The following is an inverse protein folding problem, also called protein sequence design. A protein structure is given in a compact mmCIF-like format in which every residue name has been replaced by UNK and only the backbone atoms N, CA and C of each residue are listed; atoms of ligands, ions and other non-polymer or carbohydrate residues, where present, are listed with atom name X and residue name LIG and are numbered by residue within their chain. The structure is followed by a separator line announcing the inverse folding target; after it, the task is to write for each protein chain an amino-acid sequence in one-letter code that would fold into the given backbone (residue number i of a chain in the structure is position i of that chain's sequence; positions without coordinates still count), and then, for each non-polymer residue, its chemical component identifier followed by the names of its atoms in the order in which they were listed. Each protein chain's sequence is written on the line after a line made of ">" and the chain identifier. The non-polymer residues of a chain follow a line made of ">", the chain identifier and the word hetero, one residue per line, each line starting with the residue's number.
data_IF_906363178515
#
_entry.id   IF_906363178515
#
_cell.length_a   1.000
_cell.length_b   1.000
_cell.length_c   1.000
_cell.angle_alpha   90.00
_cell.angle_beta   90.00
_cell.angle_gamma   90.00
#
_symmetry.space_group_name_H-M   'P 1'
#
loop_
_entity.id
_entity.type
_entity.pdbx_description
1 polymer ?
#
# COMPACT_ATOMS: atom_id res chain seq x y z
N UNK A 1 20.83 15.10 -1.69
CA UNK A 1 21.47 13.35 -1.18
C UNK A 1 20.57 12.68 -1.17
N UNK A 2 21.33 11.51 -2.09
CA UNK A 2 20.42 10.59 -3.31
C UNK A 2 19.65 10.05 -2.73
N UNK A 3 18.57 9.71 -3.51
CA UNK A 3 17.03 8.99 -3.37
C UNK A 3 17.71 7.35 -3.81
N UNK A 4 19.11 6.94 -3.20
CA UNK A 4 19.49 5.19 -3.33
C UNK A 4 18.74 4.88 -2.61
N UNK A 5 18.08 4.84 -1.51
CA UNK A 5 17.24 4.15 -0.47
C UNK A 5 15.69 3.89 -1.34
N UNK A 6 15.38 4.08 -2.58
CA UNK A 6 14.15 4.12 -3.00
C UNK A 6 14.43 3.11 -3.59
N UNK A 7 16.02 2.24 -3.96
CA UNK A 7 16.74 1.64 -4.68
C UNK A 7 16.51 0.28 -4.60
N UNK A 8 16.01 -0.92 -5.29
CA UNK A 8 16.27 -1.73 -5.03
C UNK A 8 17.24 -2.49 -3.81
N UNK A 9 17.42 -3.52 -2.90
CA UNK A 9 18.17 -4.19 -2.41
C UNK A 9 19.04 -5.38 -2.61
N UNK A 10 18.39 -5.47 -4.00
CA UNK A 10 19.05 -6.80 -4.96
C UNK A 10 18.27 -6.48 -6.38
N UNK A 11 19.27 -7.47 -7.45
CA UNK A 11 18.86 -7.35 -9.05
C UNK A 11 17.32 -8.51 -9.12
N UNK A 12 17.42 -9.52 -8.00
CA UNK A 12 16.64 -10.26 -8.38
C UNK A 12 15.08 -9.40 -8.10
N UNK A 13 14.04 -9.68 -9.55
CA UNK A 13 12.93 -9.63 -9.67
C UNK A 13 12.21 -10.53 -9.54
N UNK A 14 12.50 -11.47 -8.67
CA UNK A 14 11.13 -12.70 -8.75
C UNK A 14 10.47 -12.80 -7.48
N UNK A 15 9.55 -13.41 -7.68
CA UNK A 15 8.23 -13.23 -6.66
C UNK A 15 8.74 -14.03 -5.05
N UNK A 16 8.51 -13.35 -4.09
CA UNK A 16 9.54 -13.05 -2.73
C UNK A 16 7.90 -13.74 -1.93
N UNK A 17 8.04 -14.40 -0.63
CA UNK A 17 7.29 -14.58 0.71
C UNK A 17 6.61 -13.62 1.14
N UNK A 18 7.50 -12.44 1.10
CA UNK A 18 6.79 -11.36 1.14
C UNK A 18 6.71 -9.92 -0.38
N UNK A 19 5.35 -9.57 -0.29
CA UNK A 19 5.40 -8.60 -1.19
C UNK A 19 4.93 -7.53 -0.47
N UNK A 20 5.24 -6.34 -1.20
CA UNK A 20 4.39 -5.01 -0.85
C UNK A 20 3.92 -4.56 -1.93
N UNK A 21 2.66 -3.83 -1.59
CA UNK A 21 1.18 -3.03 -2.61
C UNK A 21 0.94 -2.01 -2.51
N UNK A 22 1.02 -0.98 -3.21
CA UNK A 22 0.50 -0.11 -3.40
C UNK A 22 -0.55 0.55 -4.22
N UNK A 23 -1.85 1.25 -3.88
CA UNK A 23 -2.56 1.39 -5.33
C UNK A 23 -2.98 2.87 -5.72
N UNK A 24 -3.32 3.77 -6.92
CA UNK A 24 -3.45 4.54 -7.46
C UNK A 24 -5.25 4.65 -7.61
N UNK A 25 -5.72 5.82 -6.96
CA UNK A 25 -7.55 5.75 -7.29
C UNK A 25 -7.84 6.58 -7.99
N UNK A 26 -8.55 6.97 -8.85
CA UNK A 26 -8.92 8.32 -9.51
C UNK A 26 -10.30 8.26 -9.18
N UNK A 27 -10.98 9.38 -9.22
CA UNK A 27 -12.48 9.41 -8.98
C UNK A 27 -13.60 9.86 -10.00
N UNK A 28 -14.63 8.67 -9.84
CA UNK A 28 -15.73 8.38 -10.58
C UNK A 28 -17.05 8.99 -10.15
N UNK A 29 -18.12 8.88 -10.95
CA UNK A 29 -19.36 9.26 -10.39
C UNK A 29 -19.64 10.96 -10.67
N UNK A 30 -20.61 11.29 -10.28
CA UNK A 30 -21.44 12.90 -10.83
C UNK A 30 -20.02 13.82 -10.18
N UNK A 31 -19.60 13.99 -8.78
CA UNK A 31 -18.92 14.35 -7.96
C UNK A 31 -17.55 14.37 -7.64
N UNK A 32 -17.03 12.72 -8.39
CA UNK A 32 -15.89 11.72 -8.35
C UNK A 32 -15.42 11.46 -6.93
N UNK A 33 -16.37 11.78 -5.94
CA UNK A 33 -16.28 11.11 -4.83
C UNK A 33 -15.52 9.54 -4.47
N UNK A 34 -16.15 8.86 -5.50
CA UNK A 34 -16.24 7.50 -5.31
C UNK A 34 -14.73 7.00 -6.34
N UNK A 35 -14.25 5.82 -5.47
CA UNK A 35 -12.44 5.61 -5.08
C UNK A 35 -12.88 4.61 -6.54
N UNK A 36 -11.56 4.62 -7.34
CA UNK A 36 -11.88 3.56 -8.53
C UNK A 36 -10.57 3.37 -8.82
N UNK A 37 -9.97 2.24 -8.53
CA UNK A 37 -8.57 1.36 -9.07
C UNK A 37 -8.02 2.13 -10.38
N UNK A 38 -7.09 2.94 -10.61
CA UNK A 38 -6.45 3.54 -11.68
C UNK A 38 -4.74 2.53 -11.90
N UNK A 39 -4.27 2.77 -10.71
CA UNK A 39 -2.75 2.05 -11.45
C UNK A 39 -2.67 0.81 -9.70
N UNK A 40 -1.38 -0.18 -9.98
CA UNK A 40 -1.86 -1.20 -9.20
C UNK A 40 0.39 -1.81 -9.10
N UNK A 41 0.91 -1.25 -8.21
CA UNK A 41 1.94 -1.95 -7.83
C UNK A 41 2.70 -2.99 -7.10
N UNK A 42 3.03 -3.91 -7.19
CA UNK A 42 3.21 -4.90 -6.49
C UNK A 42 5.17 -5.11 -6.52
N UNK A 43 5.68 -4.35 -5.41
CA UNK A 43 7.54 -4.95 -5.23
C UNK A 43 7.55 -6.02 -4.25
N UNK A 44 8.83 -6.75 -4.50
CA UNK A 44 9.24 -7.54 -3.54
C UNK A 44 10.36 -7.81 -2.62
N UNK A 45 10.45 -8.46 -1.54
CA UNK A 45 11.41 -7.94 -0.64
C UNK A 45 12.50 -7.58 -0.34
N UNK A 46 12.96 -7.35 -1.64
CA UNK A 46 14.43 -6.68 -1.90
C UNK A 46 13.75 -5.05 -2.55
N UNK A 47 12.51 -4.81 -2.91
CA UNK A 47 11.86 -3.59 -3.56
C UNK A 47 11.70 -3.60 -4.95
N UNK A 48 12.29 -4.67 -5.71
CA UNK A 48 12.02 -4.71 -6.94
C UNK A 48 11.15 -4.73 -7.22
N UNK A 49 10.32 -4.19 -8.65
CA UNK A 49 9.06 -4.07 -9.17
C UNK A 49 8.54 -5.38 -10.17
N UNK A 50 7.77 -5.85 -9.23
CA UNK A 50 7.16 -7.54 -9.67
C UNK A 50 6.06 -7.04 -10.58
N UNK A 51 5.03 -6.09 -10.19
CA UNK A 51 4.04 -6.07 -10.98
C UNK A 51 4.13 -4.24 -10.99
N UNK A 52 3.55 -3.73 -12.29
CA UNK A 52 3.28 -2.05 -12.20
C UNK A 52 2.52 -1.81 -13.92
N UNK A 53 1.06 -1.85 -13.27
CA UNK A 53 0.18 -1.46 -14.14
C UNK A 53 -1.01 -0.89 -13.96
N UNK A 54 -1.30 0.34 -14.93
CA UNK A 54 -2.34 1.23 -15.16
C UNK A 54 -3.76 0.19 -15.54
N UNK A 55 -4.89 0.69 -15.10
CA UNK A 55 -6.08 -0.06 -15.29
C UNK A 55 -7.58 0.63 -15.66
N UNK A 56 -7.89 0.04 -16.55
CA UNK A 56 -8.94 0.56 -17.40
C UNK A 56 -10.20 0.61 -16.45
N UNK A 57 -10.43 2.02 -16.57
CA UNK A 57 -12.07 2.22 -15.32
C UNK A 57 -12.95 1.63 -16.35
N UNK A 58 -14.27 0.96 -15.40
CA UNK A 58 -15.20 0.46 -15.65
C UNK A 58 -16.38 1.59 -15.92
N UNK A 59 -15.95 2.75 -15.51
CA UNK A 59 -16.64 3.78 -15.46
C UNK A 59 -16.01 5.26 -15.64
N UNK A 60 -16.41 6.23 -16.40
CA UNK A 60 -16.14 7.34 -16.99
C UNK A 60 -15.05 8.17 -15.63
N UNK A 61 -14.01 8.61 -15.60
CA UNK A 61 -13.51 9.29 -14.56
C UNK A 61 -13.94 10.88 -14.87
N UNK A 62 -14.46 11.72 -13.51
CA UNK A 62 -14.75 12.38 -13.34
C UNK A 62 -13.11 13.74 -12.64
N UNK A 63 -12.51 12.56 -11.92
CA UNK A 63 -11.57 13.12 -11.26
C UNK A 63 -10.62 12.68 -10.77
N UNK A 64 -9.53 12.36 -11.92
CA UNK A 64 -7.94 11.79 -11.76
C UNK A 64 -7.43 12.51 -10.55
N UNK A 65 -7.54 13.30 -10.08
CA UNK A 65 -6.49 13.56 -8.74
C UNK A 65 -5.27 13.47 -9.10
N UNK A 66 -4.43 13.89 -9.93
CA UNK A 66 -3.32 13.72 -10.86
C UNK A 66 -2.03 14.33 -9.68
N UNK A 67 -2.60 15.53 -9.19
CA UNK A 67 -1.31 16.17 -8.23
C UNK A 67 -1.27 15.04 -6.86
N UNK A 68 -2.16 13.78 -7.14
CA UNK A 68 -1.81 12.84 -5.56
C UNK A 68 -1.70 11.84 -6.46
N UNK A 69 -2.41 11.22 -6.82
CA UNK A 69 -2.56 9.84 -7.86
C UNK A 69 -0.97 9.97 -8.97
N UNK A 70 -0.88 11.06 -9.58
CA UNK A 70 0.00 11.33 -10.83
C UNK A 70 -0.32 10.71 -12.06
N UNK A 71 -1.70 9.97 -11.69
CA UNK A 71 -2.70 9.26 -12.92
C UNK A 71 -3.36 10.55 -14.12
N UNK A 72 -2.82 10.33 -15.23
CA UNK A 72 -3.94 10.64 -16.57
C UNK A 72 -3.99 10.34 -17.37
N UNK A 73 -5.40 10.80 -18.24
CA UNK A 73 -6.12 10.79 -19.18
C UNK A 73 -5.55 9.54 -20.08
N UNK A 74 -4.12 9.91 -20.37
CA UNK A 74 -3.56 8.95 -21.70
C UNK A 74 -2.77 7.69 -21.06
N UNK A 75 -2.82 7.54 -19.42
CA UNK A 75 -2.44 6.30 -19.08
C UNK A 75 -3.27 5.02 -18.74
N UNK A 76 -4.96 6.17 -18.52
CA UNK A 76 -5.55 4.44 -18.61
C UNK A 76 -6.15 4.25 -20.14
N UNK A 77 -5.90 5.18 -21.12
CA UNK A 77 -6.22 5.19 -22.93
C UNK A 77 -5.33 3.37 -22.76
N UNK A 78 -6.05 2.72 -23.49
CA UNK A 78 -5.73 1.16 -23.80
C UNK A 78 -5.18 0.11 -22.45
N UNK A 79 -4.95 0.91 -21.46
CA UNK A 79 -5.08 0.02 -19.81
C UNK A 79 -5.50 -1.47 -20.01
N UNK A 80 -4.85 -2.24 -19.69
CA UNK A 80 -5.53 -3.90 -19.01
C UNK A 80 -6.96 -3.24 -18.29
N UNK A 81 -7.58 -4.27 -18.79
CA UNK A 81 -9.31 -4.74 -18.18
C UNK A 81 -9.01 -4.78 -16.89
N UNK A 82 -9.88 -4.08 -16.09
CA UNK A 82 -9.67 -4.43 -14.28
C UNK A 82 -10.06 -6.06 -14.20
N UNK A 83 -10.71 -6.84 -14.42
CA UNK A 83 -11.09 -7.96 -14.41
C UNK A 83 -9.14 -8.72 -14.59
N UNK A 84 -9.16 -8.52 -15.62
CA UNK A 84 -7.34 -9.28 -15.94
C UNK A 84 -6.53 -8.57 -14.41
N UNK A 85 -5.99 -7.47 -13.95
CA UNK A 85 -5.58 -6.72 -13.39
C UNK A 85 -5.68 -7.31 -12.34
N UNK A 86 -6.81 -7.35 -11.51
CA UNK A 86 -7.28 -8.35 -9.89
C UNK A 86 -7.07 -9.86 -10.40
N UNK A 87 -7.08 -10.84 -11.17
CA UNK A 87 -6.87 -11.91 -11.57
C UNK A 87 -5.16 -11.86 -10.95
N UNK A 88 -4.29 -11.06 -11.91
CA UNK A 88 -3.18 -10.83 -12.17
C UNK A 88 -2.51 -10.91 -10.26
N UNK A 89 -3.35 -9.55 -9.56
CA UNK A 89 -2.58 -9.27 -8.34
C UNK A 89 -3.23 -10.77 -7.27
N UNK A 90 -4.68 -10.41 -7.58
CA UNK A 90 -4.74 -11.81 -6.87
C UNK A 90 -4.17 -13.58 -6.63
N UNK A 91 -3.06 -13.45 -8.00
CA UNK A 91 -2.81 -15.02 -7.76
C UNK A 91 -1.11 -14.24 -7.38
N UNK A 92 -0.60 -13.39 -7.46
CA UNK A 92 0.28 -12.85 -6.83
C UNK A 92 0.58 -13.04 -5.10
N UNK A 93 -0.58 -12.42 -4.84
CA UNK A 93 -0.32 -12.09 -3.29
C UNK A 93 -0.77 -13.77 -2.96
N UNK A 94 -1.60 -14.70 -3.45
CA UNK A 94 -1.74 -16.02 -2.90
C UNK A 94 -1.18 -16.11 -2.12
N UNK A 95 -1.12 -17.01 -0.75
CA UNK A 95 -0.67 -17.36 0.27
C UNK A 95 1.10 -16.21 0.77
N UNK A 96 0.73 -14.98 0.48
CA UNK A 96 2.19 -14.11 0.64
C UNK A 96 1.61 -13.34 1.89
N UNK A 97 2.90 -13.15 2.07
CA UNK A 97 2.86 -11.57 3.32
C UNK A 97 2.75 -10.67 2.52
N UNK A 98 1.83 -9.68 2.59
CA UNK A 98 1.39 -8.29 1.95
C UNK A 98 1.61 -7.48 3.06
N UNK A 99 2.71 -6.58 2.35
CA UNK A 99 2.92 -5.41 3.18
C UNK A 99 2.19 -3.88 2.85
N UNK A 100 1.72 -2.95 3.23
CA UNK A 100 1.30 -1.45 2.60
C UNK A 100 1.38 -0.74 3.78
N UNK A 101 0.86 0.19 3.15
CA UNK A 101 0.00 1.34 3.90
C UNK A 101 -1.48 1.74 3.71
N UNK A 102 -2.25 1.53 5.44
CA UNK A 102 -3.74 1.62 4.94
C UNK A 102 -4.56 0.77 3.69
N UNK A 103 -3.83 -0.33 3.37
CA UNK A 103 -4.13 -1.43 2.77
C UNK A 103 -5.35 -2.38 2.78
N UNK A 104 -6.31 -1.91 3.79
CA UNK A 104 -8.09 -1.42 3.27
C UNK A 104 -8.49 -1.15 2.22
N UNK A 105 -7.67 0.02 1.98
CA UNK A 105 -8.05 0.98 0.66
C UNK A 105 -7.78 0.46 -0.55
N UNK A 106 -6.72 -0.58 -1.07
CA UNK A 106 -5.74 -0.80 -1.95
C UNK A 106 -6.30 -2.15 -2.02
N UNK A 107 -7.32 -3.13 -1.01
CA UNK A 107 -8.06 -4.47 -1.13
C UNK A 107 -9.47 -3.66 -1.62
N UNK A 108 -9.85 -2.50 -1.15
CA UNK A 108 -11.32 -2.36 -1.39
C UNK A 108 -11.51 -2.01 -3.13
N UNK A 109 -10.32 -1.03 -3.64
CA UNK A 109 -10.26 -0.90 -4.93
C UNK A 109 -9.71 -1.72 -5.91
N UNK A 110 -9.14 -2.91 -5.52
CA UNK A 110 -8.80 -4.72 -5.99
C UNK A 110 -10.22 -5.17 -6.35
N UNK A 111 -11.12 -4.83 -4.89
CA UNK A 111 -11.98 -6.06 -4.78
C UNK A 111 -11.26 -7.04 -4.35
N UNK A 112 -10.75 -7.29 -3.32
CA UNK A 112 -9.76 -8.60 -3.06
C UNK A 112 -10.46 -8.44 -1.54
N UNK A 113 -9.42 -9.78 -0.92
CA UNK A 113 -9.38 -9.89 0.58
C UNK A 113 -8.42 -10.75 0.55
N UNK A 114 -7.47 -9.97 1.82
CA UNK A 114 -6.34 -10.66 2.08
C UNK A 114 -6.27 -11.44 3.41
N UNK A 115 -5.74 -12.87 3.91
CA UNK A 115 -5.91 -13.32 5.14
C UNK A 115 -5.42 -12.21 6.52
N UNK A 116 -5.92 -11.82 7.66
CA UNK A 116 -5.59 -10.90 8.62
C UNK A 116 -4.11 -11.12 8.94
N UNK A 117 -3.84 -12.72 9.23
CA UNK A 117 -2.73 -13.34 9.83
C UNK A 117 -1.33 -12.92 8.62
N UNK A 118 -1.66 -12.44 7.28
CA UNK A 118 -0.88 -12.71 6.22
C UNK A 118 -0.70 -11.12 5.94
N UNK A 119 -1.32 -9.74 6.36
CA UNK A 119 -1.04 -8.73 6.34
C UNK A 119 -0.76 -7.94 6.72
N UNK A 120 0.58 -7.04 6.70
CA UNK A 120 1.22 -6.22 7.58
C UNK A 120 1.16 -4.65 6.71
N UNK A 121 0.03 -3.81 7.51
CA UNK A 121 -0.17 -2.64 7.27
C UNK A 121 0.85 -1.94 8.52
N UNK A 122 1.47 -0.81 7.82
CA UNK A 122 2.13 0.01 8.39
C UNK A 122 1.08 1.03 9.21
N UNK A 123 0.05 1.65 8.50
CA UNK A 123 -0.38 2.21 9.43
C UNK A 123 -0.92 2.16 11.03
N UNK A 124 -2.01 0.35 10.67
CA UNK A 124 -2.65 -0.08 11.37
C UNK A 124 -1.28 -0.77 13.06
N UNK A 125 0.49 -1.06 12.65
CA UNK A 125 0.56 -0.97 13.47
C UNK A 125 1.36 -0.58 14.71
N UNK A 126 0.82 -0.92 15.78
CA UNK A 126 1.17 -0.07 17.39
C UNK A 126 2.19 0.64 16.98
N UNK A 127 3.68 0.17 17.32
CA UNK A 127 4.42 1.06 17.47
C UNK A 127 4.74 2.18 16.33
N UNK A 128 3.93 1.99 15.39
CA UNK A 128 4.05 3.43 14.35
C UNK A 128 2.53 4.49 14.21
N UNK A 129 2.00 3.56 14.77
CA UNK A 129 0.52 4.48 15.45
C UNK A 129 0.56 5.83 16.54
N UNK A 130 0.26 6.51 16.74
CA UNK A 130 0.23 7.84 17.58
C UNK A 130 -1.51 7.36 18.85
N UNK A 131 -1.13 8.16 19.68
CA UNK A 131 -2.35 8.49 20.67
C UNK A 131 -3.60 9.53 19.45
N UNK A 132 -4.68 8.69 20.02
CA UNK A 132 -5.64 9.39 18.93
C UNK A 132 -6.04 11.07 19.50
N UNK A 133 -6.15 12.05 18.41
CA UNK A 133 -5.81 12.87 19.12
C UNK A 133 -8.42 13.35 19.55
N UNK A 134 -8.87 13.88 20.50
CA UNK A 134 -10.13 14.37 20.73
C UNK A 134 -10.97 14.47 19.68
N UNK A 135 -10.71 14.46 18.53
CA UNK A 135 -11.82 14.87 17.64
C UNK A 135 -11.72 13.76 16.52
N UNK A 136 -10.94 12.70 16.67
CA UNK A 136 -10.65 12.40 15.44
C UNK A 136 -11.48 10.46 15.90
N UNK A 137 -12.01 9.97 14.53
CA UNK A 137 -12.24 8.41 14.64
C UNK A 137 -11.53 7.79 14.83
N UNK A 138 -11.91 6.05 15.59
CA UNK A 138 -10.64 5.24 15.22
C UNK A 138 -11.20 4.66 14.11
N UNK A 139 -10.30 4.68 13.05
CA UNK A 139 -10.10 3.73 12.04
C UNK A 139 -9.81 2.12 11.80
N UNK A 140 -10.78 1.90 11.68
CA UNK A 140 -11.32 0.50 11.41
C UNK A 140 -9.71 -0.86 11.63
N UNK A 141 -9.82 -1.58 12.39
CA UNK A 141 -8.53 -1.93 12.36
C UNK A 141 -6.81 -1.25 13.34
N UNK A 142 -7.22 -0.58 13.38
CA UNK A 142 -6.27 0.46 14.42
C UNK A 142 -6.46 0.21 16.01
N UNK A 143 -5.22 0.18 16.55
CA UNK A 143 -5.62 -0.12 17.89
C UNK A 143 -6.33 0.67 18.69
N UNK A 144 -6.77 0.08 19.85
CA UNK A 144 -7.59 0.92 20.27
C UNK A 144 -7.51 2.72 21.12
N UNK A 145 -7.73 3.33 20.85
CA UNK A 145 -7.40 4.91 21.24
C UNK A 145 -6.18 5.37 20.71
N UNK A 146 -6.34 4.62 19.21
CA UNK A 146 -4.82 4.95 18.46
C UNK A 146 -5.21 5.86 17.06
N UNK A 147 -4.70 6.50 16.60
CA UNK A 147 -5.05 7.16 15.38
C UNK A 147 -3.50 6.88 14.31
N UNK A 148 -3.64 6.87 12.86
CA UNK A 148 -2.76 6.52 11.70
C UNK A 148 -1.78 7.99 11.94
N UNK A 149 -0.52 7.33 11.50
CA UNK A 149 0.39 8.39 10.79
C UNK A 149 0.52 8.31 9.47
N UNK A 150 0.83 9.57 8.47
CA UNK A 150 0.61 9.10 7.29
C UNK A 150 2.21 8.67 6.86
N UNK A 151 2.32 7.27 5.43
CA UNK A 151 3.79 6.81 5.09
C UNK A 151 4.62 7.83 5.25
N UNK A 152 4.30 9.20 4.16
CA UNK A 152 5.53 10.27 4.80
C UNK A 152 6.11 10.63 5.83
N UNK A 153 5.08 10.77 6.82
CA UNK A 153 5.65 10.86 8.52
C UNK A 153 6.49 9.70 8.98
N UNK A 154 5.63 8.76 8.94
CA UNK A 154 6.50 7.59 8.99
C UNK A 154 8.09 7.50 8.44
N UNK A 155 8.04 7.86 6.94
CA UNK A 155 9.22 7.53 6.54
C UNK A 155 9.89 8.68 6.75
N UNK A 156 10.00 9.79 6.91
CA UNK A 156 10.72 10.58 7.72
C UNK A 156 11.56 10.25 9.08
N UNK A 157 10.49 9.88 9.91
CA UNK A 157 10.90 9.68 11.17
C UNK A 157 11.39 8.38 11.38
N UNK A 158 11.53 7.34 10.88
CA UNK A 158 11.74 6.02 11.01
C UNK A 158 12.96 5.90 10.22
N UNK A 159 12.68 6.25 9.01
CA UNK A 159 13.83 6.05 7.92
C UNK A 159 14.69 6.65 7.43
N UNK A 160 14.49 8.18 8.21
CA UNK A 160 14.72 9.71 7.16
C UNK A 160 15.14 9.82 6.01
N UNK A 161 13.94 9.63 5.46
CA UNK A 161 13.57 9.48 4.18
C UNK A 161 12.02 10.63 3.70
N UNK A 162 12.22 11.13 3.08
CA UNK A 162 11.10 12.24 2.40
C UNK A 162 10.75 12.01 0.87
N UNK A 163 9.28 11.07 0.73
CA UNK A 163 8.99 10.82 -0.16
C UNK A 163 7.62 11.98 -0.74
N UNK A 164 6.73 11.63 -1.36
CA UNK A 164 5.36 12.18 -1.88
C UNK A 164 5.86 14.06 -2.27
N UNK A 165 7.35 13.99 -2.46
CA UNK A 165 7.26 15.42 -2.73
C UNK A 165 6.68 15.83 -4.24
N UNK A 166 5.73 15.82 -4.67
CA UNK A 166 4.61 16.20 -5.31
C UNK A 166 3.54 15.02 -5.56
N UNK A 167 3.99 14.84 -7.29
CA UNK A 167 3.20 13.56 -7.31
C UNK A 167 2.98 12.23 -6.85
N UNK A 168 2.46 11.67 -6.29
CA UNK A 168 2.97 10.18 -6.17
C UNK A 168 3.38 9.09 -6.65
N UNK A 169 4.50 8.17 -6.28
CA UNK A 169 4.63 7.27 -7.18
C UNK A 169 4.23 5.90 -6.38
N UNK A 170 3.59 5.00 -6.54
CA UNK A 170 2.70 3.79 -6.01
C UNK A 170 4.16 3.01 -5.73
N UNK A 171 5.29 2.80 -6.60
CA UNK A 171 6.61 1.94 -6.36
C UNK A 171 7.19 2.35 -5.50
N UNK A 172 7.20 3.87 -5.49
CA UNK A 172 7.95 4.22 -4.06
C UNK A 172 7.32 4.34 -2.96
N UNK A 173 6.17 4.47 -2.88
CA UNK A 173 4.98 4.46 -1.88
C UNK A 173 5.37 2.49 -0.93
N UNK A 174 5.30 1.74 -2.16
CA UNK A 174 5.39 0.19 -1.77
C UNK A 174 6.17 0.42 -1.43
N UNK A 175 7.67 0.21 -1.63
CA UNK A 175 8.75 0.23 -0.57
C UNK A 175 9.27 0.93 0.10
N UNK A 176 8.25 1.92 0.46
CA UNK A 176 8.55 2.94 1.42
C UNK A 176 7.80 1.93 2.54
N UNK A 177 6.72 1.29 2.42
CA UNK A 177 5.79 0.26 3.50
C UNK A 177 6.94 -0.76 3.67
N UNK A 178 7.50 -1.14 2.69
CA UNK A 178 8.08 -2.39 3.07
C UNK A 178 9.29 -2.04 3.41
N UNK A 179 10.29 -1.14 3.86
CA UNK A 179 10.96 -0.36 4.84
C UNK A 179 10.82 -0.63 5.84
N UNK A 180 9.55 0.15 6.32
CA UNK A 180 8.97 -0.08 7.35
C UNK A 180 8.98 -0.98 8.06
N UNK A 181 8.21 -2.13 7.41
CA UNK A 181 8.06 -3.28 7.77
C UNK A 181 8.98 -4.01 8.54
N UNK A 182 10.66 -3.95 6.88
CA UNK A 182 11.51 -4.61 7.32
C UNK A 182 12.64 -4.23 8.57
N UNK A 183 12.16 -2.72 8.94
CA UNK A 183 12.90 -2.49 10.02
C UNK A 183 12.14 -2.69 10.95
N UNK A 184 11.22 -3.39 11.51
CA UNK A 184 10.50 -3.83 12.49
C UNK A 184 9.97 -5.10 12.70
N UNK A 185 9.92 -5.86 11.66
CA UNK A 185 10.46 -7.18 11.28
C UNK A 185 9.78 -8.15 12.48
N UNK A 186 11.01 -7.97 12.65
CA UNK A 186 11.66 -9.18 13.86
C UNK A 186 10.42 -9.00 15.36
N UNK A 187 10.15 -7.57 15.52
CA UNK A 187 9.19 -7.63 16.84
C UNK A 187 7.44 -7.35 16.31
N UNK A 188 7.27 -7.30 15.14
CA UNK A 188 6.17 -7.30 14.62
C UNK A 188 5.81 -8.96 14.23
N UNK A 189 6.44 -9.45 14.24
CA UNK A 189 6.23 -10.99 13.46
C UNK A 189 5.98 -11.94 14.97
N UNK A 190 6.97 -11.09 15.89
CA UNK A 190 6.99 -11.98 17.39
C UNK A 190 5.78 -11.41 18.07
N UNK A 191 5.13 -10.54 17.87
CA UNK A 191 4.04 -10.25 18.75
C UNK A 191 2.93 -11.07 17.84
N UNK A 192 2.64 -11.23 16.77
CA UNK A 192 1.85 -12.12 16.04
C UNK A 192 1.98 -13.15 16.64
N UNK A 193 2.70 -13.94 16.73
CA UNK A 193 3.08 -15.10 17.28
C UNK A 193 2.54 -15.39 18.81
N UNK A 194 2.95 -14.20 19.28
CA UNK A 194 2.40 -14.08 21.28
C UNK A 194 1.04 -14.19 20.86
N UNK A 195 0.28 -13.16 20.33
CA UNK A 195 -1.13 -12.68 20.04
C UNK A 195 -2.24 -14.31 19.20
N UNK A 196 -1.32 -15.04 18.75
CA UNK A 196 -1.53 -16.49 18.06
C UNK A 196 -1.71 -17.50 19.24
N UNK A 197 -0.69 -17.56 20.32
CA UNK A 197 -0.71 -18.19 21.52
C UNK A 197 -1.71 -18.08 22.13
N UNK A 198 -2.15 -16.66 22.32
CA UNK A 198 -2.97 -16.19 23.59
C UNK A 198 -4.83 -16.83 22.63
N UNK A 199 -4.89 -16.93 21.89
CA UNK A 199 -6.44 -17.47 21.26
C UNK A 199 -6.71 -19.11 21.37
N UNK A 200 -5.73 -19.78 21.68
CA UNK A 200 -5.61 -21.43 21.58
C UNK A 200 -5.87 -21.67 23.33
#
# INVERSE_FOLDING_TARGET
>A
MDRLWASPTSRDASVTETLAIDCEMVGVGEDGTRSVLARVTVVNEHGNVVLDTFVETTEKVTDYRTKVSGVRPRDLKNAPKFADVQKMVSKLIEKKIVVGHGLKNDFKALLLNHPRERTRDTALYHPLTRPLRSHERCVEGAPRGRGCRSLKELTKTHLRMTIQEGEHSSAEDARAALFLYAKFKKKWEQSLLVAMRKRH
#
